data_IF_844537567451
#
_entry.id   IF_844537567451
#
_cell.length_a   1.000
_cell.length_b   1.000
_cell.length_c   1.000
_cell.angle_alpha   90.00
_cell.angle_beta   90.00
_cell.angle_gamma   90.00
#
_symmetry.space_group_name_H-M   'P 1'
#
loop_
_entity.id
_entity.type
_entity.pdbx_description
1 polymer ?
#
# COMPACT_ATOMS: atom_id res chain seq x y z
N UNK A 1 -16.23 6.29 -7.92
CA UNK A 1 -14.87 6.53 -8.47
C UNK A 1 -14.53 5.01 -8.51
N UNK A 2 -14.78 3.90 -7.78
CA UNK A 2 -14.55 3.13 -8.30
C UNK A 2 -15.27 1.59 -9.70
N UNK A 3 -16.31 2.69 -10.21
CA UNK A 3 -17.13 2.04 -11.36
C UNK A 3 -16.77 2.11 -12.62
N UNK A 4 -15.87 3.24 -12.74
CA UNK A 4 -15.08 3.47 -13.77
C UNK A 4 -13.77 2.39 -14.49
N UNK A 5 -13.39 1.92 -13.07
CA UNK A 5 -12.40 0.75 -13.53
C UNK A 5 -12.88 -0.31 -13.67
N UNK A 6 -14.37 -0.61 -13.52
CA UNK A 6 -14.70 -2.21 -13.99
C UNK A 6 -15.76 -2.15 -15.27
N UNK A 7 -15.19 -1.10 -15.71
CA UNK A 7 -16.52 -0.92 -17.07
C UNK A 7 -15.05 -0.20 -18.52
N UNK A 8 -14.01 -0.69 -18.03
CA UNK A 8 -12.87 -0.37 -18.80
C UNK A 8 -12.49 -1.78 -19.70
N UNK A 9 -12.15 -1.66 -20.93
CA UNK A 9 -11.17 -2.83 -21.16
C UNK A 9 -10.13 -3.08 -20.88
N UNK A 10 -9.34 -4.14 -20.33
CA UNK A 10 -8.18 -4.69 -19.54
C UNK A 10 -7.61 -5.18 -20.68
N UNK A 11 -6.12 -4.12 -20.55
CA UNK A 11 -5.43 -3.96 -22.07
C UNK A 11 -4.86 -5.44 -21.75
N UNK A 12 -4.75 -6.28 -20.45
CA UNK A 12 -4.13 -7.40 -20.58
C UNK A 12 -4.92 -8.85 -21.23
N UNK A 13 -6.55 -8.50 -21.05
CA UNK A 13 -6.94 -9.61 -21.30
C UNK A 13 -8.22 -9.32 -22.29
N UNK A 14 -8.11 -8.08 -23.02
CA UNK A 14 -9.04 -7.66 -23.92
C UNK A 14 -11.16 -7.81 -23.22
N UNK A 15 -11.10 -7.73 -21.89
CA UNK A 15 -12.03 -7.76 -21.71
C UNK A 15 -12.93 -6.85 -20.55
N UNK A 16 -14.28 -6.28 -20.50
CA UNK A 16 -14.74 -5.78 -19.38
C UNK A 16 -14.61 -6.04 -17.70
N UNK A 17 -13.93 -6.11 -17.10
CA UNK A 17 -13.95 -6.89 -15.55
C UNK A 17 -15.46 -6.97 -15.12
N UNK A 18 -16.39 -5.71 -15.41
CA UNK A 18 -17.88 -5.91 -15.26
C UNK A 18 -18.59 -7.26 -15.46
N UNK A 19 -18.33 -7.53 -17.21
CA UNK A 19 -18.69 -8.40 -17.76
C UNK A 19 -18.42 -10.28 -17.34
N UNK A 20 -16.93 -9.82 -17.31
CA UNK A 20 -16.07 -11.19 -17.10
C UNK A 20 -16.80 -11.52 -15.73
N UNK A 21 -17.01 -10.56 -14.48
CA UNK A 21 -17.62 -11.11 -13.26
C UNK A 21 -18.47 -11.86 -13.34
N UNK A 22 -19.77 -11.38 -14.21
CA UNK A 22 -20.86 -11.77 -14.20
C UNK A 22 -20.33 -13.66 -14.20
N UNK A 23 -19.40 -14.04 -15.11
CA UNK A 23 -19.25 -15.84 -15.61
C UNK A 23 -19.02 -16.19 -14.34
N UNK A 24 -17.66 -15.59 -13.98
CA UNK A 24 -16.79 -16.29 -12.50
C UNK A 24 -17.45 -16.18 -11.18
N UNK A 25 -18.53 -15.82 -11.26
CA UNK A 25 -19.57 -15.68 -10.17
C UNK A 25 -19.65 -16.82 -9.60
N UNK A 26 -19.69 -17.92 -10.15
CA UNK A 26 -20.55 -19.00 -10.23
C UNK A 26 -19.37 -20.09 -9.73
N UNK A 27 -18.32 -19.33 -9.75
CA UNK A 27 -16.88 -20.08 -9.79
C UNK A 27 -16.04 -19.62 -8.19
N UNK A 28 -16.39 -18.78 -7.91
CA UNK A 28 -15.85 -18.35 -6.69
C UNK A 28 -16.31 -18.78 -5.11
N UNK A 29 -15.33 -18.69 -4.68
CA UNK A 29 -15.76 -19.26 -3.02
C UNK A 29 -16.76 -17.99 -2.32
N UNK A 30 -17.54 -18.19 -1.61
CA UNK A 30 -18.06 -17.29 -0.48
C UNK A 30 -17.07 -16.56 -0.01
N UNK A 31 -17.75 -14.89 0.42
CA UNK A 31 -16.58 -14.41 1.11
C UNK A 31 -16.63 -15.06 2.78
N UNK A 32 -15.65 -14.84 3.11
CA UNK A 32 -15.08 -15.25 4.41
C UNK A 32 -15.89 -14.36 5.62
N UNK A 33 -16.43 -15.63 6.78
CA UNK A 33 -16.90 -14.34 7.73
C UNK A 33 -16.15 -13.61 7.96
N UNK A 34 -16.61 -12.39 8.51
CA UNK A 34 -15.74 -11.14 8.82
C UNK A 34 -15.09 -11.69 10.28
N UNK A 35 -13.97 -11.29 9.86
CA UNK A 35 -12.35 -11.15 10.51
C UNK A 35 -13.03 -11.60 12.26
N UNK A 36 -13.34 -12.29 12.90
CA UNK A 36 -13.87 -11.61 14.43
C UNK A 36 -12.18 -11.77 15.14
N UNK A 37 -11.40 -11.63 14.79
CA UNK A 37 -10.29 -11.32 15.56
C UNK A 37 -10.54 -9.81 16.21
N UNK A 38 -9.48 -9.53 17.62
CA UNK A 38 -9.90 -8.39 17.86
C UNK A 38 -9.22 -7.53 17.22
N UNK A 39 -10.19 -6.61 16.48
CA UNK A 39 -9.74 -5.14 16.13
C UNK A 39 -8.92 -4.29 17.41
N UNK A 40 -7.92 -4.33 17.21
CA UNK A 40 -7.39 -3.24 18.48
C UNK A 40 -8.44 -2.18 18.52
N UNK A 41 -9.14 -2.08 19.40
CA UNK A 41 -10.31 -1.16 19.34
C UNK A 41 -9.92 0.29 18.77
N UNK A 42 -10.40 1.25 17.48
CA UNK A 42 -9.72 2.26 16.67
C UNK A 42 -8.80 2.85 17.66
N UNK A 43 -7.44 2.30 17.48
CA UNK A 43 -6.48 3.14 18.46
C UNK A 43 -6.82 4.47 18.27
N UNK A 44 -7.43 4.92 19.45
CA UNK A 44 -7.32 6.62 19.61
C UNK A 44 -5.80 6.11 19.06
N UNK A 45 -5.35 7.01 18.14
CA UNK A 45 -4.07 7.60 17.73
C UNK A 45 -4.12 8.63 19.14
N UNK A 46 -3.71 8.20 20.13
CA UNK A 46 -2.65 8.62 21.22
C UNK A 46 -2.19 9.34 21.02
N UNK A 47 -2.26 10.51 20.52
CA UNK A 47 -1.31 11.67 19.74
C UNK A 47 0.34 11.26 21.23
N UNK A 48 0.79 10.45 20.14
CA UNK A 48 1.81 9.58 21.06
C UNK A 48 3.03 10.72 21.10
N UNK A 49 3.17 11.87 22.00
CA UNK A 49 4.68 13.07 22.52
C UNK A 49 5.57 11.85 22.64
N UNK A 50 5.85 10.38 22.18
CA UNK A 50 7.05 9.73 22.00
C UNK A 50 7.90 10.66 21.15
N UNK A 51 8.98 10.94 21.66
CA UNK A 51 10.12 12.05 21.31
C UNK A 51 10.06 11.50 19.58
N UNK A 52 9.31 12.97 18.71
CA UNK A 52 9.87 12.72 17.25
C UNK A 52 11.23 12.13 17.04
N UNK A 53 11.22 11.68 16.45
CA UNK A 53 12.68 11.16 15.32
C UNK A 53 13.52 12.64 15.57
N UNK A 54 14.74 12.45 16.13
CA UNK A 54 15.71 13.49 16.53
C UNK A 54 15.63 13.91 14.70
N UNK A 55 16.21 15.07 15.10
CA UNK A 55 15.94 15.45 13.55
C UNK A 55 17.00 16.15 13.29
N UNK A 56 18.69 15.30 13.90
CA UNK A 56 19.63 15.61 13.64
C UNK A 56 19.68 14.74 12.22
N UNK A 57 20.29 15.57 11.19
CA UNK A 57 20.46 14.53 9.82
C UNK A 57 21.55 13.32 10.59
N UNK A 58 21.05 12.18 9.78
CA UNK A 58 22.48 11.18 9.75
C UNK A 58 23.12 11.17 8.93
N UNK A 59 22.75 12.17 7.68
CA UNK A 59 23.82 12.12 6.85
C UNK A 59 25.13 13.00 7.07
N UNK A 60 25.93 11.93 6.12
CA UNK A 60 26.95 12.90 6.08
C UNK A 60 27.28 14.14 5.04
N UNK A 61 28.12 15.06 5.30
CA UNK A 61 27.99 15.84 4.16
C UNK A 61 28.75 15.33 2.86
N UNK A 62 28.05 15.90 1.28
CA UNK A 62 28.59 15.74 0.67
C UNK A 62 30.05 15.20 -0.08
N UNK A 63 30.61 16.30 0.58
CA UNK A 63 32.47 16.85 0.98
C UNK A 63 32.80 15.49 1.28
N UNK A 64 32.68 14.37 2.07
CA UNK A 64 32.98 13.46 2.67
C UNK A 64 32.86 12.20 1.85
N UNK A 65 31.85 12.24 1.08
CA UNK A 65 31.90 11.00 -0.09
C UNK A 65 33.16 11.75 -1.08
N UNK A 66 33.00 12.33 -1.58
CA UNK A 66 33.57 13.16 -2.52
C UNK A 66 35.41 12.87 -2.06
N UNK A 67 36.03 13.37 -0.56
CA UNK A 67 37.18 12.80 -0.09
C UNK A 67 37.75 11.05 -0.22
N UNK A 68 36.64 10.49 0.23
CA UNK A 68 36.80 9.01 0.14
C UNK A 68 37.16 8.35 -1.16
N UNK A 69 36.07 8.49 -2.52
CA UNK A 69 36.41 8.86 -3.83
C UNK A 69 37.43 8.93 -4.39
N UNK A 70 37.87 10.22 -3.89
CA UNK A 70 39.25 11.04 -4.81
C UNK A 70 40.91 10.11 -4.09
N UNK A 71 40.30 9.41 -2.46
CA UNK A 71 41.26 8.66 -1.85
C UNK A 71 41.89 6.96 -2.44
N UNK A 72 40.83 6.56 -3.48
CA UNK A 72 40.60 5.71 -3.88
C UNK A 72 41.12 5.58 -5.39
#
# INVERSE_FOLDING_TARGET
MRDIANLRVHETTGEIPAERLKIERSNLQPLPLDYSGSHPATLEIMEDKGERFSTVSLQHSLCIYQSILEAL
#
